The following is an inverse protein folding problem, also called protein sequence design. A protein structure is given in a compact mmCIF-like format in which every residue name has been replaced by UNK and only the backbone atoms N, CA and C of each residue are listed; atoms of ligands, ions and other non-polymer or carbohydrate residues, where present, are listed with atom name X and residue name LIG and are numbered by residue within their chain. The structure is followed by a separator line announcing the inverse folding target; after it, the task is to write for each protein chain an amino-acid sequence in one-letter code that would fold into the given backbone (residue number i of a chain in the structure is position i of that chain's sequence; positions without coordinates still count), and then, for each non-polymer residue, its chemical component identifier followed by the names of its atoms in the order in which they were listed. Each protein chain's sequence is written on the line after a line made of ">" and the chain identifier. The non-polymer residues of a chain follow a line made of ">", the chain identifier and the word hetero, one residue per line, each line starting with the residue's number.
data_IF_230942464829
#
_entry.id   IF_230942464829
#
_cell.length_a   1.000
_cell.length_b   1.000
_cell.length_c   1.000
_cell.angle_alpha   90.00
_cell.angle_beta   90.00
_cell.angle_gamma   90.00
#
_symmetry.space_group_name_H-M   'P 1'
#
loop_
_entity.id
_entity.type
_entity.pdbx_description
1 polymer ?
#
# COMPACT_ATOMS: atom_id res chain seq x y z
N UNK A 1 3.21 -10.74 -10.69
CA UNK A 1 2.23 -10.72 -9.70
C UNK A 1 1.96 -9.58 -9.23
N UNK A 2 0.79 -9.42 -9.88
CA UNK A 2 -0.07 -8.25 -8.81
C UNK A 2 -0.77 -8.19 -7.58
N UNK A 3 -1.11 -7.54 -6.49
CA UNK A 3 -1.89 -7.50 -5.56
C UNK A 3 -3.14 -6.92 -6.15
N UNK A 4 -4.00 -8.29 -5.45
CA UNK A 4 -5.45 -7.40 -5.56
C UNK A 4 -5.91 -6.45 -5.07
N UNK A 5 -7.18 -5.96 -5.54
CA UNK A 5 -7.74 -5.02 -4.98
C UNK A 5 -8.04 -4.95 -3.36
N UNK A 6 -8.73 -6.45 -3.33
CA UNK A 6 -9.57 -6.69 -1.96
C UNK A 6 -8.29 -6.66 -0.93
N UNK A 7 -7.26 -7.15 -1.44
CA UNK A 7 -6.15 -7.76 -0.22
C UNK A 7 -5.20 -6.11 0.00
N UNK A 8 -4.83 -5.28 -0.85
CA UNK A 8 -4.45 -4.09 -0.20
C UNK A 8 -5.98 -2.95 0.46
N UNK A 9 -6.76 -3.66 0.19
CA UNK A 9 -8.16 -2.67 0.81
C UNK A 9 -7.95 -2.88 2.60
N UNK A 10 -8.33 -4.68 2.73
CA UNK A 10 -7.71 -5.10 3.60
C UNK A 10 -6.77 -4.37 4.37
N UNK A 11 -5.30 -4.87 3.75
CA UNK A 11 -4.22 -4.34 4.31
C UNK A 11 -3.91 -2.81 5.16
N UNK A 12 -4.97 -1.81 4.51
CA UNK A 12 -5.11 -0.92 4.75
C UNK A 12 -6.19 -0.50 6.05
N UNK A 13 -7.03 -1.58 5.71
CA UNK A 13 -8.06 -1.29 7.20
C UNK A 13 -7.76 -0.56 8.54
N UNK A 14 -8.39 -0.14 8.90
CA UNK A 14 -7.66 1.15 10.38
C UNK A 14 -7.07 1.53 10.23
N UNK A 15 -5.98 2.26 8.94
CA UNK A 15 -5.04 3.40 8.69
C UNK A 15 -5.79 4.53 8.53
N UNK A 16 -5.34 5.17 9.84
CA UNK A 16 -5.70 6.94 9.74
C UNK A 16 -4.97 7.53 8.75
N UNK A 17 -5.83 8.64 7.97
CA UNK A 17 -4.90 9.37 6.75
C UNK A 17 -4.70 10.80 7.40
N UNK A 18 -3.67 11.06 7.17
CA UNK A 18 -2.74 10.93 6.16
C UNK A 18 -1.95 9.91 6.70
N UNK A 19 -1.41 9.01 6.45
CA UNK A 19 -0.57 8.07 6.41
C UNK A 19 1.11 7.98 6.37
N UNK A 20 2.21 7.54 6.67
CA UNK A 20 3.50 7.34 5.71
C UNK A 20 3.43 5.94 5.59
N UNK A 21 4.08 5.92 4.59
CA UNK A 21 4.54 4.32 3.82
C UNK A 21 5.07 3.58 4.51
N UNK A 22 5.41 4.35 5.79
CA UNK A 22 5.60 3.61 6.78
C UNK A 22 4.92 2.77 7.39
N UNK A 23 3.86 3.66 8.36
CA UNK A 23 2.62 3.20 8.46
C UNK A 23 1.68 2.49 8.35
N UNK A 24 1.49 2.58 6.50
CA UNK A 24 1.08 1.96 5.92
C UNK A 24 1.77 0.02 5.91
N UNK A 25 2.63 0.42 5.92
CA UNK A 25 3.34 -1.15 6.04
C UNK A 25 3.45 -1.81 6.90
N UNK A 26 3.00 -0.92 7.88
CA UNK A 26 2.62 -1.80 9.50
C UNK A 26 1.51 -2.46 9.80
N UNK A 27 1.01 -1.53 8.98
CA UNK A 27 -0.46 -2.00 9.37
C UNK A 27 -0.93 -3.01 8.58
N UNK A 28 -0.07 -3.13 6.98
CA UNK A 28 -0.49 -4.05 6.48
C UNK A 28 0.16 -5.32 6.96
N UNK A 29 1.43 -5.12 8.14
CA UNK A 29 1.75 -6.50 8.57
C UNK A 29 0.48 -7.18 9.61
N UNK A 30 0.48 -6.01 10.47
CA UNK A 30 -0.40 -6.03 11.22
C UNK A 30 -1.92 -6.84 10.96
N UNK A 31 -2.54 -6.25 9.82
CA UNK A 31 -4.04 -7.10 9.10
C UNK A 31 -3.53 -8.39 8.55
N UNK A 32 -1.70 -8.81 8.63
CA UNK A 32 -1.24 -10.15 8.33
C UNK A 32 -1.31 -10.21 6.47
N UNK A 33 -1.25 -9.16 5.88
CA UNK A 33 -0.86 -8.79 4.78
C UNK A 33 0.74 -9.54 3.97
N UNK A 34 0.39 -10.14 2.58
CA UNK A 34 1.65 -10.58 2.31
C UNK A 34 3.05 -10.18 2.42
N UNK A 35 3.50 -10.49 2.23
CA UNK A 35 5.44 -9.82 2.67
C UNK A 35 5.43 -8.85 1.58
N UNK A 36 5.26 -9.41 0.10
CA UNK A 36 5.22 -8.78 -1.15
C UNK A 36 4.95 -7.67 -1.03
N UNK A 37 3.45 -7.27 -0.22
CA UNK A 37 2.79 -6.16 0.14
C UNK A 37 3.17 -5.24 0.82
N UNK A 38 3.88 -5.79 1.76
CA UNK A 38 4.31 -5.10 2.70
C UNK A 38 5.36 -4.32 2.25
N UNK A 39 6.57 -5.21 1.48
CA UNK A 39 7.72 -4.50 0.74
C UNK A 39 7.09 -3.63 -0.18
N UNK A 40 6.43 -3.60 -1.02
CA UNK A 40 5.66 -3.02 -2.08
C UNK A 40 5.53 -1.22 -1.54
N UNK A 41 4.44 -1.63 0.01
CA UNK A 41 4.24 -0.41 0.04
C UNK A 41 5.23 0.42 0.87
N UNK A 42 6.45 -0.27 1.90
CA UNK A 42 7.87 0.27 1.87
C UNK A 42 8.21 1.01 0.97
N UNK A 43 8.35 0.31 -0.24
CA UNK A 43 9.44 1.14 -1.78
C UNK A 43 8.32 1.74 -1.99
N UNK A 44 7.51 2.52 -1.84
CA UNK A 44 6.90 3.46 -3.05
C UNK A 44 7.26 4.70 -2.52
N UNK A 45 7.32 5.25 -4.13
CA UNK A 45 8.02 6.89 -3.93
C UNK A 45 8.04 8.13 -2.89
N UNK A 46 6.73 7.56 -2.91
CA UNK A 46 6.04 8.65 -1.76
C UNK A 46 6.40 8.35 -0.22
N UNK A 47 6.41 9.47 0.36
CA UNK A 47 6.42 9.34 2.17
C UNK A 47 5.28 9.34 2.40
N UNK A 48 4.01 10.23 2.22
CA UNK A 48 2.86 9.81 2.97
C UNK A 48 1.87 9.92 1.71
N UNK A 49 0.60 9.57 1.97
CA UNK A 49 -0.60 9.28 1.38
C UNK A 49 -1.99 10.13 2.32
N UNK A 50 -2.69 10.81 1.43
CA UNK A 50 -3.80 11.54 1.96
C UNK A 50 -5.27 10.04 2.36
N UNK A 51 -4.97 9.27 1.64
CA UNK A 51 -6.12 8.49 1.32
C UNK A 51 -5.53 6.73 1.07
N UNK A 52 -6.94 6.08 0.86
CA UNK A 52 -6.26 4.16 0.16
C UNK A 52 -6.54 4.89 -1.27
N UNK A 53 -6.70 6.23 -1.76
CA UNK A 53 -7.20 5.86 -3.19
C UNK A 53 -5.40 6.75 -4.08
N UNK A 54 -4.84 7.09 -2.98
CA UNK A 54 -3.48 7.26 -3.38
C UNK A 54 -2.75 5.83 -3.32
N UNK A 55 -2.78 5.35 -2.42
CA UNK A 55 -2.05 4.44 -1.94
C UNK A 55 -2.22 3.22 -3.44
N UNK A 56 -3.44 3.25 -3.26
CA UNK A 56 -3.45 2.16 -4.89
C UNK A 56 -3.05 2.65 -5.93
N UNK A 57 -3.01 4.01 -6.58
CA UNK A 57 -3.15 4.66 -7.62
C UNK A 57 -0.85 3.83 -7.85
N UNK A 58 -0.05 4.41 -5.95
CA UNK A 58 1.09 4.46 -6.31
C UNK A 58 1.34 2.68 -7.13
N UNK A 59 0.91 1.37 -5.98
CA UNK A 59 0.46 0.55 -6.58
C UNK A 59 0.22 -0.31 -7.95
N UNK A 60 -0.94 0.45 -8.10
CA UNK A 60 -1.20 0.01 -8.99
C UNK A 60 0.08 0.76 -10.22
N UNK A 61 0.35 1.89 -10.33
CA UNK A 61 1.30 2.65 -11.21
C UNK A 61 2.01 1.99 -11.32
N UNK A 62 3.09 2.20 -10.49
CA UNK A 62 4.39 1.09 -10.13
C UNK A 62 4.53 -0.57 -11.00
N UNK A 63 3.32 -1.25 -11.05
CA UNK A 63 2.92 -2.34 -11.20
C UNK A 63 2.71 -1.86 -12.70
N UNK A 64 2.17 -1.15 -13.61
CA UNK A 64 1.82 -0.40 -14.87
C UNK A 64 2.96 -0.07 -15.90
N UNK A 65 3.67 -0.01 -14.42
CA UNK A 65 4.66 1.26 -14.58
C UNK A 65 5.27 1.10 -16.20
N UNK A 66 5.38 0.53 -16.58
CA UNK A 66 5.70 0.38 -17.65
C UNK A 66 5.52 1.61 -18.55
N UNK A 67 5.29 2.26 -18.40
CA UNK A 67 4.70 2.96 -19.47
C UNK A 67 5.59 4.14 -19.88
#
# INVERSE_FOLDING_TARGET
>A
MGFQVTEVQKALKGVDYPATKQELASHAERNGADEELTKALRGMDKDSFDGPNAVMQQLMGSLGGAS
#
